data_IF_024636051466
#
_entry.id   IF_024636051466
#
_cell.length_a   1.000
_cell.length_b   1.000
_cell.length_c   1.000
_cell.angle_alpha   90.00
_cell.angle_beta   90.00
_cell.angle_gamma   90.00
#
_symmetry.space_group_name_H-M   'P 1'
#
loop_
_entity.id
_entity.type
_entity.pdbx_description
1 polymer ?
#
# COMPACT_ATOMS: atom_id res chain seq x y z
N UNK A 1 -5.55 55.74 44.08
CA UNK A 1 -6.35 54.21 43.69
C UNK A 1 -7.59 54.67 42.63
N UNK A 2 -7.44 53.86 41.80
CA UNK A 2 -8.46 54.23 40.56
C UNK A 2 -10.25 52.94 41.48
N UNK A 3 -10.99 53.69 41.24
CA UNK A 3 -12.06 53.33 41.82
C UNK A 3 -12.71 52.03 41.30
N UNK A 4 -13.94 51.30 41.96
CA UNK A 4 -13.37 49.98 41.34
C UNK A 4 -14.24 49.67 40.49
N UNK A 5 -15.27 50.72 40.33
CA UNK A 5 -15.93 50.80 39.38
C UNK A 5 -15.25 51.46 38.05
N UNK A 6 -14.94 51.92 37.81
CA UNK A 6 -13.93 52.67 36.70
C UNK A 6 -12.72 50.96 36.00
N UNK A 7 -12.99 50.79 37.06
CA UNK A 7 -12.07 49.24 36.67
C UNK A 7 -12.83 47.85 35.73
N UNK A 8 -14.09 47.66 36.43
CA UNK A 8 -15.23 47.02 35.89
C UNK A 8 -16.31 47.69 34.40
N UNK A 9 -15.75 48.93 33.94
CA UNK A 9 -16.42 49.81 33.06
C UNK A 9 -15.29 49.69 32.05
N UNK A 10 -14.03 49.47 32.52
CA UNK A 10 -12.61 49.36 31.56
C UNK A 10 -12.86 47.77 30.88
N UNK A 11 -13.49 46.88 32.02
CA UNK A 11 -13.17 45.79 31.37
C UNK A 11 -14.21 44.97 30.37
N UNK A 12 -15.87 45.65 31.20
CA UNK A 12 -16.60 45.26 30.21
C UNK A 12 -16.53 45.93 28.71
N UNK A 13 -15.69 46.88 28.69
CA UNK A 13 -15.64 47.29 27.40
C UNK A 13 -14.29 47.09 26.95
N UNK A 14 -13.46 45.79 27.28
CA UNK A 14 -12.15 45.21 26.74
C UNK A 14 -13.36 44.04 26.11
N UNK A 15 -14.40 43.45 26.55
CA UNK A 15 -15.37 42.34 26.64
C UNK A 15 -16.09 42.49 25.21
N UNK A 16 -16.46 43.81 25.09
CA UNK A 16 -17.29 43.80 23.85
C UNK A 16 -16.83 44.30 23.06
N UNK A 17 -15.39 45.13 22.98
CA UNK A 17 -14.03 44.66 22.21
C UNK A 17 -13.74 43.42 21.38
N UNK A 18 -13.90 42.48 22.28
CA UNK A 18 -13.30 40.83 21.95
C UNK A 18 -14.41 40.46 21.18
N UNK A 19 -15.77 40.45 21.17
CA UNK A 19 -16.79 40.37 20.55
C UNK A 19 -17.72 41.15 19.92
N UNK A 20 -17.22 41.63 18.45
CA UNK A 20 -18.19 42.48 17.97
C UNK A 20 -19.84 41.47 17.15
N UNK A 21 -20.59 41.96 17.78
CA UNK A 21 -21.82 41.55 17.86
C UNK A 21 -21.84 41.52 15.90
N UNK A 22 -21.73 40.21 15.35
CA UNK A 22 -22.38 39.65 14.37
C UNK A 22 -23.53 40.06 14.12
N UNK A 23 -23.88 41.57 13.24
CA UNK A 23 -25.34 41.30 12.88
C UNK A 23 -25.37 40.44 11.20
N UNK A 24 -26.42 39.47 11.69
CA UNK A 24 -26.35 38.35 11.02
C UNK A 24 -26.83 38.96 9.84
N UNK A 25 -25.78 38.85 8.59
CA UNK A 25 -25.97 39.30 7.24
C UNK A 25 -27.02 38.06 7.16
N UNK A 26 -28.40 38.32 6.44
CA UNK A 26 -29.28 36.82 6.10
C UNK A 26 -28.50 36.73 4.72
N UNK A 27 -28.07 35.89 4.56
CA UNK A 27 -27.73 35.14 3.25
C UNK A 27 -28.48 33.73 2.95
N UNK A 28 -28.59 33.95 1.71
CA UNK A 28 -29.70 32.87 1.13
C UNK A 28 -29.44 31.21 2.28
N UNK A 29 -30.31 31.18 3.12
CA UNK A 29 -30.57 29.82 3.51
C UNK A 29 -30.29 28.19 2.40
N UNK A 30 -29.95 27.88 2.57
CA UNK A 30 -29.99 26.75 1.48
C UNK A 30 -31.10 25.60 2.00
N UNK A 31 -32.54 26.18 1.75
CA UNK A 31 -33.65 25.24 1.89
C UNK A 31 -33.58 23.77 0.65
N UNK A 32 -32.50 23.20 0.75
CA UNK A 32 -32.28 22.01 -0.09
C UNK A 32 -32.52 20.98 0.85
N UNK A 33 -34.04 20.18 0.20
CA UNK A 33 -34.39 19.06 0.91
C UNK A 33 -33.19 17.86 0.59
N UNK A 34 -32.50 17.71 1.59
CA UNK A 34 -31.26 16.62 1.87
C UNK A 34 -30.69 16.84 2.79
N UNK A 35 -31.96 16.10 3.83
CA UNK A 35 -31.26 15.91 5.22
C UNK A 35 -30.76 14.66 5.47
N UNK A 36 -30.01 14.04 4.78
CA UNK A 36 -29.35 12.69 5.78
C UNK A 36 -28.42 13.34 6.70
N UNK A 37 -29.37 13.40 7.90
CA UNK A 37 -28.47 13.51 9.00
C UNK A 37 -27.80 12.28 9.66
N UNK A 38 -27.55 11.51 8.65
CA UNK A 38 -26.66 9.65 9.14
C UNK A 38 -25.70 9.81 10.01
N UNK A 39 -24.77 11.39 10.38
CA UNK A 39 -23.48 11.30 11.03
C UNK A 39 -23.22 12.50 11.67
N UNK A 40 -23.36 12.64 12.81
CA UNK A 40 -23.73 14.23 13.52
C UNK A 40 -21.48 14.11 13.83
N UNK A 41 -20.88 12.85 13.83
CA UNK A 41 -19.65 12.95 13.42
C UNK A 41 -19.35 13.91 12.20
N UNK A 42 -19.66 13.75 10.82
CA UNK A 42 -19.69 14.27 9.57
C UNK A 42 -20.12 15.88 10.06
N UNK A 43 -20.76 16.34 10.07
CA UNK A 43 -21.37 17.46 11.10
C UNK A 43 -20.57 18.10 11.42
N UNK A 44 -20.41 17.90 12.68
CA UNK A 44 -19.14 18.16 13.71
C UNK A 44 -17.88 18.00 12.70
N UNK A 45 -16.88 17.65 12.04
CA UNK A 45 -16.04 17.58 11.49
C UNK A 45 -15.85 18.71 10.27
N UNK A 46 -17.21 18.72 9.85
CA UNK A 46 -17.41 19.64 8.66
C UNK A 46 -17.00 21.72 9.16
N UNK A 47 -17.88 21.69 10.61
CA UNK A 47 -17.85 22.74 11.61
C UNK A 47 -16.47 22.87 11.84
N UNK A 48 -15.91 22.28 12.07
CA UNK A 48 -14.71 22.00 12.61
C UNK A 48 -13.71 22.66 11.51
N UNK A 49 -13.97 22.15 10.53
CA UNK A 49 -13.10 22.33 9.34
C UNK A 49 -13.02 23.91 8.70
N UNK A 50 -14.29 24.82 9.29
CA UNK A 50 -14.90 25.79 8.56
C UNK A 50 -14.50 27.18 9.80
N UNK A 51 -14.24 26.44 11.05
CA UNK A 51 -13.31 26.85 12.30
C UNK A 51 -12.30 27.29 11.89
N UNK A 52 -11.23 26.48 12.12
CA UNK A 52 -9.78 26.07 11.72
C UNK A 52 -9.59 27.22 10.38
N UNK A 53 -10.46 27.07 9.31
CA UNK A 53 -9.92 27.93 8.20
C UNK A 53 -10.54 29.56 8.14
N UNK A 54 -11.34 29.61 9.20
CA UNK A 54 -11.01 31.38 9.85
C UNK A 54 -10.62 31.44 10.47
N UNK A 55 -10.58 30.54 11.18
CA UNK A 55 -8.72 30.95 12.34
C UNK A 55 -7.58 31.29 11.34
N UNK A 56 -7.06 30.51 10.45
CA UNK A 56 -6.43 30.52 9.96
C UNK A 56 -6.12 31.68 9.08
N UNK A 57 -7.40 32.57 8.23
CA UNK A 57 -7.59 33.79 7.75
C UNK A 57 -7.39 34.51 8.66
N UNK A 58 -7.42 34.46 10.07
CA UNK A 58 -7.43 35.63 11.11
C UNK A 58 -6.11 35.87 11.37
N UNK A 59 -5.21 34.36 11.30
CA UNK A 59 -4.09 34.46 11.68
C UNK A 59 -3.04 35.53 10.22
N UNK A 60 -3.44 35.05 9.26
CA UNK A 60 -2.67 35.67 7.98
C UNK A 60 -3.26 37.63 7.99
N UNK A 61 -4.04 37.61 8.38
CA UNK A 61 -4.82 39.18 8.55
C UNK A 61 -4.05 39.90 9.26
N UNK A 62 -3.80 39.65 10.80
CA UNK A 62 -2.75 39.64 11.71
C UNK A 62 -1.25 39.90 11.40
N UNK A 63 -0.90 38.52 11.06
CA UNK A 63 0.48 38.54 9.99
C UNK A 63 0.84 39.84 9.47
N UNK A 64 0.11 39.81 8.46
CA UNK A 64 -0.32 41.26 7.58
C UNK A 64 -0.26 42.22 8.28
N UNK A 65 -1.04 42.46 8.76
CA UNK A 65 -0.86 43.90 9.79
C UNK A 65 0.52 44.43 10.83
N UNK A 66 1.22 43.24 10.97
CA UNK A 66 2.58 43.25 11.87
C UNK A 66 3.63 42.93 10.88
N UNK A 67 3.72 42.52 9.79
CA UNK A 67 4.82 42.86 8.32
C UNK A 67 4.55 44.11 7.82
N UNK A 68 3.86 45.14 8.02
CA UNK A 68 3.85 46.34 6.91
C UNK A 68 4.98 46.42 6.48
N UNK A 69 5.19 47.83 6.87
CA UNK A 69 6.08 48.61 6.27
C UNK A 69 7.83 47.98 7.32
N UNK A 70 7.36 46.72 7.98
CA UNK A 70 8.55 46.40 9.06
C UNK A 70 9.71 45.57 7.89
N UNK A 71 10.74 45.93 8.01
CA UNK A 71 12.20 45.38 7.42
C UNK A 71 12.25 43.91 8.11
N UNK A 72 12.04 43.39 8.88
CA UNK A 72 11.92 42.07 9.80
C UNK A 72 10.46 41.50 10.01
N UNK A 73 10.00 40.76 9.19
CA UNK A 73 8.95 40.05 8.86
C UNK A 73 8.62 38.94 10.23
N UNK A 74 7.83 38.71 10.37
CA UNK A 74 7.26 37.59 11.70
C UNK A 74 6.30 36.81 11.06
N UNK A 75 6.62 35.32 11.03
CA UNK A 75 5.43 34.49 10.26
C UNK A 75 4.70 33.64 11.49
N UNK A 76 3.43 33.28 11.32
CA UNK A 76 2.81 32.83 11.87
C UNK A 76 2.44 31.45 11.36
N UNK A 77 3.10 30.89 10.83
CA UNK A 77 2.50 29.64 10.41
C UNK A 77 2.97 28.69 11.06
N UNK A 78 3.68 28.35 12.07
CA UNK A 78 3.72 26.75 13.20
C UNK A 78 2.47 27.13 14.20
N UNK A 79 1.88 27.81 13.85
CA UNK A 79 0.28 28.66 14.64
C UNK A 79 -0.66 27.77 13.59
N UNK A 80 -0.86 27.47 12.43
CA UNK A 80 -1.80 27.20 11.45
C UNK A 80 -2.11 25.72 11.82
N UNK A 81 -3.22 25.23 11.74
CA UNK A 81 -3.58 24.03 11.83
C UNK A 81 -3.48 23.31 10.50
N UNK A 82 -3.08 22.15 10.36
CA UNK A 82 -2.64 21.23 9.75
C UNK A 82 -3.67 20.50 9.08
N UNK A 83 -4.77 20.30 8.29
CA UNK A 83 -5.46 19.23 8.04
C UNK A 83 -5.05 18.12 7.26
N UNK A 84 -5.63 16.96 7.43
CA UNK A 84 -5.46 15.37 7.02
C UNK A 84 -6.50 15.74 5.19
N UNK A 85 -5.55 15.47 4.38
CA UNK A 85 -5.87 15.33 3.25
C UNK A 85 -6.89 15.42 2.24
N UNK A 86 -6.85 16.30 1.00
CA UNK A 86 -8.38 16.27 0.01
C UNK A 86 -7.36 15.72 -0.50
N UNK A 87 -7.19 14.34 -1.49
CA UNK A 87 -6.80 14.33 -2.38
C UNK A 87 -7.68 14.70 -3.66
N UNK A 88 -7.93 16.30 -4.28
CA UNK A 88 -8.77 16.31 -5.31
C UNK A 88 -7.70 16.41 -6.21
N UNK A 89 -7.95 15.43 -7.13
CA UNK A 89 -7.61 14.87 -8.36
C UNK A 89 -8.07 16.11 -9.50
N UNK A 90 -7.69 17.27 -9.89
CA UNK A 90 -8.33 18.32 -10.23
C UNK A 90 -7.19 19.11 -11.02
N UNK A 91 -6.59 19.18 -13.04
CA UNK A 91 -5.83 20.18 -13.54
C UNK A 91 -4.72 20.56 -12.48
N UNK A 92 -3.66 20.23 -13.54
CA UNK A 92 -2.61 21.02 -13.75
C UNK A 92 -2.52 22.65 -13.48
N UNK A 93 -1.79 22.79 -12.16
CA UNK A 93 -1.68 24.06 -12.05
C UNK A 93 -0.28 24.13 -11.22
N UNK A 94 1.32 24.91 -11.98
CA UNK A 94 1.91 25.13 -11.28
C UNK A 94 2.19 25.66 -10.25
N UNK A 95 2.93 25.13 -8.84
CA UNK A 95 3.01 25.66 -7.84
C UNK A 95 3.96 26.99 -8.18
N UNK A 96 3.97 28.36 -8.10
CA UNK A 96 4.78 29.26 -8.23
C UNK A 96 5.45 29.61 -7.27
N UNK A 97 6.79 29.04 -6.70
CA UNK A 97 7.81 28.96 -5.86
C UNK A 97 8.30 30.50 -5.59
N UNK A 98 7.56 31.45 -5.65
CA UNK A 98 8.28 32.68 -5.95
C UNK A 98 8.04 33.77 -4.59
N UNK A 99 8.37 33.97 -3.67
CA UNK A 99 8.42 34.85 -2.24
C UNK A 99 9.46 34.59 -1.55
N UNK A 100 10.53 34.73 -1.81
CA UNK A 100 11.70 34.77 -1.17
C UNK A 100 11.99 36.54 -0.83
N UNK A 101 11.80 37.40 -0.04
CA UNK A 101 12.07 38.18 0.42
C UNK A 101 13.72 38.19 0.35
N UNK A 102 14.13 39.50 0.09
CA UNK A 102 15.88 39.71 -0.02
C UNK A 102 16.25 39.41 1.01
N UNK A 103 17.40 38.27 0.67
CA UNK A 103 18.68 37.74 1.99
C UNK A 103 19.97 38.54 1.91
N UNK A 104 20.39 39.54 2.71
CA UNK A 104 21.65 40.28 2.51
C UNK A 104 23.08 39.83 2.05
N UNK A 105 22.68 38.04 2.35
CA UNK A 105 24.27 37.72 2.13
C UNK A 105 24.01 36.65 0.51
N UNK A 106 23.06 36.69 -0.20
CA UNK A 106 22.77 36.68 -1.27
C UNK A 106 23.37 37.18 -2.26
N UNK A 107 24.21 36.86 -3.61
CA UNK A 107 24.58 37.63 -4.29
C UNK A 107 23.47 38.08 -4.71
N UNK A 108 23.20 39.47 -5.68
CA UNK A 108 21.93 39.98 -6.19
C UNK A 108 22.23 38.49 -7.37
N UNK A 109 20.94 38.24 -7.59
CA UNK A 109 20.37 37.40 -8.46
C UNK A 109 20.25 38.54 -10.09
N UNK A 110 20.50 38.48 -10.88
CA UNK A 110 20.63 38.89 -12.34
C UNK A 110 19.18 39.31 -12.27
N UNK A 111 19.11 40.54 -12.52
CA UNK A 111 17.81 41.47 -12.94
C UNK A 111 16.93 40.73 -14.14
N UNK A 112 15.94 39.95 -14.01
CA UNK A 112 15.44 39.67 -15.22
C UNK A 112 14.89 40.65 -16.52
N UNK A 113 15.27 40.47 -17.00
CA UNK A 113 14.60 41.35 -18.08
C UNK A 113 13.27 41.70 -18.16
N UNK A 114 12.72 42.92 -17.88
CA UNK A 114 11.56 43.45 -18.06
C UNK A 114 10.22 42.94 -18.83
N UNK A 115 9.43 43.30 -18.86
CA UNK A 115 8.51 42.54 -19.43
C UNK A 115 8.34 43.04 -21.15
N UNK A 116 8.59 43.95 -21.23
CA UNK A 116 9.19 44.45 -22.67
C UNK A 116 10.79 43.82 -23.04
N UNK A 117 10.73 42.94 -23.93
CA UNK A 117 12.05 42.16 -24.11
C UNK A 117 13.28 42.52 -24.47
N UNK A 118 13.43 43.85 -23.90
CA UNK A 118 14.81 44.33 -24.00
C UNK A 118 15.28 45.48 -23.00
N UNK A 119 16.75 45.77 -22.83
CA UNK A 119 16.97 46.52 -22.00
C UNK A 119 18.26 47.76 -22.53
N UNK A 120 18.44 48.73 -22.74
CA UNK A 120 18.91 49.62 -23.49
C UNK A 120 18.31 50.80 -24.45
N UNK A 121 19.45 51.59 -24.61
CA UNK A 121 18.87 52.52 -26.21
C UNK A 121 20.70 52.28 -26.77
N UNK A 122 20.33 52.38 -27.79
CA UNK A 122 21.04 52.56 -28.82
C UNK A 122 21.73 51.45 -29.39
N UNK A 123 22.94 50.99 -29.39
CA UNK A 123 23.80 49.84 -29.61
C UNK A 123 24.17 48.98 -28.87
N UNK A 124 23.59 49.46 -27.64
CA UNK A 124 23.46 48.25 -26.53
C UNK A 124 22.68 48.44 -25.79
N UNK A 125 21.73 47.76 -26.75
CA UNK A 125 20.52 46.79 -26.74
C UNK A 125 20.85 45.42 -25.98
N UNK A 126 20.31 45.00 -24.95
CA UNK A 126 20.75 43.95 -24.83
C UNK A 126 19.47 42.50 -24.51
N UNK A 127 19.03 41.76 -25.57
CA UNK A 127 17.72 40.91 -25.46
C UNK A 127 17.72 39.77 -24.55
N UNK A 128 16.66 39.28 -24.47
CA UNK A 128 16.14 37.72 -23.88
C UNK A 128 17.02 36.60 -24.53
N UNK A 129 17.84 36.76 -25.67
CA UNK A 129 18.59 35.69 -26.35
C UNK A 129 19.86 35.83 -26.31
N UNK A 130 20.45 36.94 -25.70
CA UNK A 130 21.81 37.36 -25.56
C UNK A 130 22.66 36.18 -24.95
N UNK A 131 23.30 36.02 -25.51
CA UNK A 131 24.07 34.77 -25.35
C UNK A 131 24.72 34.77 -24.30
N UNK A 132 25.43 35.91 -23.65
CA UNK A 132 26.11 35.81 -22.23
C UNK A 132 25.23 35.76 -21.03
N UNK A 133 23.90 36.25 -21.57
CA UNK A 133 22.94 36.50 -20.49
C UNK A 133 22.19 35.37 -20.20
N UNK A 134 21.63 34.66 -21.33
CA UNK A 134 21.08 33.08 -21.58
C UNK A 134 22.40 32.26 -20.64
N UNK A 135 23.44 31.95 -21.04
CA UNK A 135 24.47 31.26 -20.32
C UNK A 135 24.78 31.80 -18.70
N UNK A 136 24.85 32.48 -18.43
CA UNK A 136 24.52 32.66 -16.90
C UNK A 136 23.12 32.25 -16.23
N UNK A 137 21.92 32.55 -16.91
CA UNK A 137 20.58 32.37 -16.62
C UNK A 137 20.58 30.29 -16.44
N UNK A 138 21.07 29.84 -17.44
CA UNK A 138 21.26 28.72 -17.50
C UNK A 138 22.55 27.60 -16.18
N UNK A 139 23.54 28.42 -15.89
CA UNK A 139 24.41 28.11 -14.90
C UNK A 139 23.26 28.22 -13.44
N UNK A 140 22.60 29.50 -13.58
CA UNK A 140 22.17 29.41 -12.04
C UNK A 140 20.69 28.78 -12.09
N UNK A 141 20.47 28.08 -13.24
CA UNK A 141 19.28 27.14 -13.00
C UNK A 141 19.50 25.82 -12.84
N UNK A 142 21.02 25.49 -12.39
CA UNK A 142 21.76 24.22 -12.46
C UNK A 142 21.19 24.29 -10.93
N UNK A 143 21.49 24.58 -10.17
CA UNK A 143 20.86 24.65 -8.47
C UNK A 143 19.83 23.98 -8.74
N UNK A 144 18.85 24.41 -8.94
CA UNK A 144 17.22 23.45 -9.08
C UNK A 144 17.49 22.24 -9.60
N UNK A 145 18.51 21.66 -10.46
CA UNK A 145 18.93 20.19 -10.39
C UNK A 145 18.76 19.52 -9.29
N UNK A 146 17.96 17.65 -9.48
CA UNK A 146 17.60 16.93 -8.11
C UNK A 146 18.83 16.78 -7.30
N UNK A 147 18.59 16.71 -5.97
CA UNK A 147 19.88 16.97 -4.80
C UNK A 147 20.94 16.14 -5.28
N UNK A 148 20.94 15.12 -5.64
CA UNK A 148 22.34 13.70 -6.01
C UNK A 148 22.63 14.22 -7.20
N UNK A 149 22.35 15.30 -7.72
CA UNK A 149 23.12 15.28 -9.20
C UNK A 149 24.88 16.37 -8.90
N UNK A 150 25.14 16.38 -8.29
CA UNK A 150 26.62 16.48 -8.15
C UNK A 150 27.31 17.76 -8.86
N UNK A 151 26.74 18.90 -9.66
CA UNK A 151 26.88 20.01 -9.93
C UNK A 151 28.75 20.80 -9.64
N UNK A 152 29.20 20.16 -8.39
CA UNK A 152 30.44 21.02 -8.63
C UNK A 152 30.21 22.29 -7.97
N UNK A 153 31.40 22.50 -7.42
CA UNK A 153 31.77 23.76 -6.47
C UNK A 153 31.40 24.98 -7.64
N UNK A 154 31.02 25.18 -8.99
CA UNK A 154 30.97 26.07 -9.93
C UNK A 154 29.67 26.93 -9.42
N UNK A 155 28.98 26.66 -8.62
CA UNK A 155 27.74 27.04 -8.25
C UNK A 155 28.38 28.34 -7.95
N UNK A 156 28.12 29.68 -8.33
CA UNK A 156 28.82 30.96 -7.51
C UNK A 156 29.63 31.71 -8.40
N UNK A 157 30.35 30.98 -9.30
CA UNK A 157 31.54 31.38 -10.00
C UNK A 157 30.37 31.77 -11.62
N UNK A 158 31.38 32.88 -12.74
CA UNK A 158 30.66 33.42 -13.00
C UNK A 158 30.78 32.36 -14.39
N UNK A 159 30.21 31.06 -14.29
CA UNK A 159 30.38 30.13 -15.55
C UNK A 159 29.25 30.79 -16.35
N UNK A 160 29.33 30.90 -17.62
CA UNK A 160 28.33 30.66 -18.81
C UNK A 160 28.28 29.46 -19.40
N UNK A 161 27.36 28.93 -19.31
CA UNK A 161 26.96 27.44 -19.49
C UNK A 161 26.18 27.37 -21.33
N UNK A 162 26.32 27.16 -22.20
CA UNK A 162 25.36 27.28 -23.79
C UNK A 162 24.10 26.78 -23.31
N UNK A 163 23.46 26.83 -24.24
CA UNK A 163 22.03 26.34 -23.95
C UNK A 163 22.15 24.65 -24.15
N UNK A 164 22.72 24.37 -24.98
CA UNK A 164 23.17 22.74 -25.84
C UNK A 164 23.49 21.69 -24.41
N UNK A 165 24.76 22.64 -24.22
CA UNK A 165 25.36 21.59 -23.19
C UNK A 165 24.51 21.89 -21.84
N UNK A 166 23.19 22.95 -21.35
CA UNK A 166 22.61 22.93 -20.20
C UNK A 166 21.22 21.99 -20.31
N UNK A 167 20.50 21.82 -21.58
CA UNK A 167 19.49 21.05 -21.76
C UNK A 167 20.62 19.31 -22.17
N UNK A 168 21.34 18.93 -22.37
CA UNK A 168 21.93 17.70 -22.33
C UNK A 168 22.15 17.21 -20.98
N UNK A 169 22.37 18.10 -20.30
CA UNK A 169 23.44 17.98 -18.35
C UNK A 169 21.82 17.89 -17.86
N UNK A 170 20.54 18.65 -18.04
CA UNK A 170 19.24 18.55 -17.84
C UNK A 170 18.84 17.29 -18.72
N UNK A 171 18.65 16.70 -19.58
CA UNK A 171 17.83 15.28 -19.57
C UNK A 171 18.98 13.88 -19.48
N UNK A 172 20.53 14.09 -18.99
CA UNK A 172 21.30 13.48 -18.19
C UNK A 172 20.48 13.13 -16.60
N UNK A 173 20.15 14.15 -15.77
CA UNK A 173 19.78 14.46 -14.60
C UNK A 173 18.67 13.95 -14.66
N UNK A 174 17.28 14.45 -15.26
CA UNK A 174 16.21 13.39 -15.50
C UNK A 174 16.35 11.82 -15.38
N UNK A 175 17.21 11.31 -16.44
CA UNK A 175 17.72 10.16 -16.34
C UNK A 175 18.30 9.17 -15.62
N UNK A 176 19.16 9.74 -14.88
CA UNK A 176 19.89 9.78 -13.33
C UNK A 176 18.89 9.27 -13.01
N UNK A 177 17.76 9.91 -12.28
CA UNK A 177 16.91 9.94 -11.40
C UNK A 177 16.14 9.27 -11.58
N UNK A 178 15.76 8.65 -12.90
CA UNK A 178 14.84 8.06 -13.01
C UNK A 178 15.59 6.42 -12.79
N UNK A 179 17.03 6.25 -13.02
CA UNK A 179 17.42 5.23 -12.53
C UNK A 179 17.43 4.87 -10.75
N UNK A 180 17.92 6.06 -10.57
CA UNK A 180 17.95 5.91 -9.18
C UNK A 180 16.98 5.34 -8.50
N UNK A 181 15.73 6.12 -8.81
CA UNK A 181 14.57 5.65 -8.10
C UNK A 181 13.96 4.08 -8.64
N UNK A 182 14.22 3.30 -9.91
CA UNK A 182 14.26 2.20 -10.39
C UNK A 182 15.07 1.50 -9.12
N UNK A 183 16.21 1.94 -9.07
CA UNK A 183 17.35 0.81 -7.75
C UNK A 183 16.75 1.12 -6.75
N UNK A 184 16.38 2.00 -5.98
CA UNK A 184 15.22 1.93 -4.98
C UNK A 184 14.31 1.33 -4.64
N UNK A 185 13.64 1.36 -5.80
CA UNK A 185 12.31 0.30 -5.83
C UNK A 185 12.92 -0.82 -5.40
N UNK A 186 13.98 -1.69 -6.85
CA UNK A 186 14.47 -2.41 -6.72
C UNK A 186 15.43 -3.35 -5.29
N UNK A 187 15.53 -2.10 -4.47
CA UNK A 187 16.39 -2.30 -3.60
C UNK A 187 15.41 -2.96 -2.22
N UNK A 188 14.41 -1.76 -2.48
CA UNK A 188 13.05 -2.03 -1.14
C UNK A 188 12.43 -3.33 -1.45
N UNK A 189 12.17 -3.95 -3.08
CA UNK A 189 11.72 -4.79 -2.86
C UNK A 189 12.76 -6.56 -2.62
N UNK A 190 14.07 -5.57 -2.73
CA UNK A 190 15.04 -6.96 -2.47
C UNK A 190 16.08 -6.91 -0.89
N UNK A 191 14.70 -6.00 0.12
CA UNK A 191 15.18 -6.56 1.48
C UNK A 191 14.67 -7.28 1.73
N UNK A 192 15.45 -8.33 1.91
CA UNK A 192 15.19 -9.99 2.15
C UNK A 192 14.24 -9.75 3.99
N UNK A 193 14.34 -8.91 5.00
CA UNK A 193 13.47 -8.94 5.74
C UNK A 193 12.46 -9.14 6.43
N UNK A 194 11.63 -8.73 5.39
CA UNK A 194 10.52 -8.61 5.39
C UNK A 194 10.08 -10.01 4.01
N UNK A 195 9.54 -11.00 4.72
CA UNK A 195 8.62 -12.03 4.05
C UNK A 195 7.49 -11.72 2.96
N UNK A 196 6.95 -10.65 3.04
CA UNK A 196 5.86 -9.94 2.19
C UNK A 196 6.40 -8.75 1.78
N UNK A 197 6.00 -8.23 0.40
CA UNK A 197 5.97 -7.38 0.03
C UNK A 197 5.14 -5.74 0.58
N UNK A 198 5.40 -4.41 1.10
CA UNK A 198 4.63 -3.61 1.20
C UNK A 198 2.84 -3.41 0.90
N UNK A 199 2.86 -3.20 0.12
CA UNK A 199 1.13 -3.55 -0.64
C UNK A 199 0.77 -4.84 -0.34
N UNK A 200 1.03 -5.94 -0.21
CA UNK A 200 0.76 -6.81 0.47
C UNK A 200 0.72 -6.83 2.11
N UNK A 201 1.48 -6.46 2.83
CA UNK A 201 1.21 -5.96 4.33
C UNK A 201 0.35 -4.89 4.82
N UNK A 202 -0.15 -3.74 3.65
CA UNK A 202 -0.99 -3.19 3.38
C UNK A 202 -2.50 -3.36 3.50
N UNK A 203 -2.47 -4.59 3.03
CA UNK A 203 -3.89 -5.20 2.37
C UNK A 203 -3.97 -6.09 3.69
N UNK A 204 -2.90 -6.89 4.67
CA UNK A 204 -3.15 -7.84 6.04
C UNK A 204 -3.92 -6.45 6.85
N UNK A 205 -2.91 -5.43 6.93
CA UNK A 205 -3.33 -4.45 7.52
C UNK A 205 -5.36 -3.95 7.65
N UNK A 206 -5.52 -3.70 6.19
CA UNK A 206 -6.79 -3.26 6.10
C UNK A 206 -7.91 -4.53 6.70
N UNK A 207 -7.41 -5.98 6.79
CA UNK A 207 -7.84 -7.20 6.47
C UNK A 207 -8.33 -6.96 8.23
N UNK A 208 -7.11 -6.58 8.96
CA UNK A 208 -7.34 -6.36 10.83
C UNK A 208 -8.45 -5.27 11.47
N UNK A 209 -8.03 -3.77 10.49
CA UNK A 209 -8.89 -2.79 10.66
C UNK A 209 -10.26 -2.98 10.16
N UNK A 210 -10.16 -3.77 9.29
CA UNK A 210 -11.98 -4.36 9.08
C UNK A 210 -12.59 -4.90 9.71
N UNK A 211 -12.09 -5.67 10.89
CA UNK A 211 -12.51 -6.20 12.29
C UNK A 211 -12.61 -7.84 11.13
N UNK A 212 -11.83 -8.29 10.05
CA UNK A 212 -12.35 -9.87 10.10
C UNK A 212 -10.68 -10.75 10.49
N UNK A 213 -9.90 -9.82 10.95
CA UNK A 213 -8.75 -10.63 11.77
C UNK A 213 -8.72 -9.62 12.89
N UNK A 214 -8.48 -10.43 14.25
CA UNK A 214 -8.34 -9.58 15.40
C UNK A 214 -6.68 -9.48 15.72
N UNK A 215 -5.67 -10.10 15.53
CA UNK A 215 -4.23 -10.08 15.70
C UNK A 215 -3.49 -10.93 14.43
N UNK A 216 -2.57 -10.80 13.89
CA UNK A 216 -1.46 -11.42 13.10
C UNK A 216 -0.40 -11.81 13.63
N UNK A 217 -0.43 -12.72 14.71
CA UNK A 217 1.10 -13.09 15.43
C UNK A 217 2.48 -13.29 14.23
N UNK A 218 2.30 -14.15 13.84
CA UNK A 218 3.75 -15.05 13.47
C UNK A 218 3.67 -15.75 11.84
N UNK A 219 5.10 -16.02 11.69
CA UNK A 219 4.76 -16.56 10.02
C UNK A 219 4.77 -18.37 11.01
N UNK A 220 4.16 -18.95 10.92
CA UNK A 220 4.13 -20.27 10.69
C UNK A 220 5.05 -20.85 9.57
N UNK A 221 5.49 -20.69 8.31
CA UNK A 221 6.32 -21.46 7.66
C UNK A 221 6.40 -20.76 6.47
N UNK A 222 7.66 -20.60 6.17
CA UNK A 222 8.41 -20.34 4.70
C UNK A 222 8.32 -20.78 3.52
N UNK A 223 7.81 -21.21 2.58
CA UNK A 223 7.89 -21.66 1.24
C UNK A 223 8.38 -20.97 0.22
N UNK A 224 8.84 -22.12 -0.71
CA UNK A 224 8.82 -21.17 -1.90
C UNK A 224 8.06 -20.40 -2.63
N UNK A 225 7.28 -20.68 -2.44
CA UNK A 225 5.96 -20.25 -3.42
C UNK A 225 4.73 -19.48 -2.52
N UNK A 226 5.04 -19.51 -1.50
CA UNK A 226 3.86 -18.70 -0.33
C UNK A 226 4.68 -18.90 1.08
N UNK A 227 4.21 -18.20 1.92
CA UNK A 227 4.52 -17.38 2.92
C UNK A 227 3.10 -18.02 4.19
N UNK A 228 3.14 -18.79 5.47
CA UNK A 228 2.28 -19.12 6.34
C UNK A 228 1.87 -18.22 7.48
N UNK A 229 1.20 -17.29 8.00
CA UNK A 229 1.13 -16.66 9.20
C UNK A 229 0.07 -17.39 9.47
N UNK A 230 0.21 -17.16 11.29
CA UNK A 230 -0.62 -17.14 12.03
C UNK A 230 -1.44 -16.01 12.28
N UNK A 231 -2.86 -16.46 12.44
CA UNK A 231 -3.82 -15.12 13.13
C UNK A 231 -4.94 -15.75 13.62
N UNK A 232 -5.22 -14.55 14.63
CA UNK A 232 -7.21 -14.79 15.24
C UNK A 232 -7.82 -14.54 14.55
N UNK A 233 -8.79 -14.84 14.32
CA UNK A 233 -10.35 -14.35 13.82
C UNK A 233 -10.93 -13.69 14.48
N UNK A 234 -11.45 -12.47 14.10
CA UNK A 234 -12.40 -11.55 14.36
C UNK A 234 -13.52 -11.57 14.78
N UNK A 235 -14.13 -11.27 15.83
CA UNK A 235 -15.68 -11.43 16.00
C UNK A 235 -16.51 -10.47 14.84
N UNK A 236 -17.03 -10.79 14.06
CA UNK A 236 -17.68 -9.75 13.48
C UNK A 236 -19.20 -9.73 14.15
N UNK A 237 -19.39 -8.53 14.60
CA UNK A 237 -20.87 -8.12 15.37
C UNK A 237 -21.92 -8.16 13.85
N UNK A 238 -21.60 -7.84 13.15
CA UNK A 238 -22.44 -7.88 11.88
C UNK A 238 -23.70 -8.84 12.48
N UNK A 239 -24.27 -8.92 12.59
CA UNK A 239 -25.82 -9.71 12.29
C UNK A 239 -26.33 -9.64 10.82
N UNK A 240 -25.51 -10.06 9.94
CA UNK A 240 -25.68 -10.48 8.47
C UNK A 240 -25.99 -11.85 8.32
N UNK A 241 -27.44 -11.99 8.09
CA UNK A 241 -27.67 -13.95 7.86
C UNK A 241 -27.33 -15.09 7.57
N UNK A 242 -25.87 -14.53 6.60
CA UNK A 242 -25.32 -14.52 5.62
C UNK A 242 -23.59 -14.54 6.22
N UNK A 243 -23.51 -14.31 7.47
CA UNK A 243 -21.77 -14.20 8.24
C UNK A 243 -21.27 -15.83 8.15
N UNK A 244 -20.37 -15.88 7.10
CA UNK A 244 -19.70 -16.87 7.25
C UNK A 244 -18.71 -16.88 8.85
N UNK A 245 -18.88 -18.23 9.51
CA UNK A 245 -18.51 -18.25 11.02
C UNK A 245 -16.84 -18.30 10.64
N UNK A 246 -16.05 -17.27 11.61
CA UNK A 246 -14.70 -17.44 11.50
C UNK A 246 -14.47 -17.84 12.44
N UNK A 247 -13.02 -18.73 12.10
CA UNK A 247 -12.77 -19.39 13.52
C UNK A 247 -11.86 -18.57 14.11
N UNK A 248 -11.61 -19.25 15.49
CA UNK A 248 -10.74 -18.00 16.39
C UNK A 248 -9.81 -18.21 15.99
N UNK A 249 -8.75 -19.20 14.85
CA UNK A 249 -7.63 -19.45 14.96
C UNK A 249 -7.62 -19.76 13.25
N UNK A 250 -6.83 -18.77 12.51
CA UNK A 250 -6.94 -18.41 11.10
C UNK A 250 -5.29 -18.92 10.82
N UNK A 251 -4.94 -19.45 9.55
CA UNK A 251 -3.65 -19.33 8.61
C UNK A 251 -4.07 -18.57 7.76
N UNK A 252 -3.62 -17.46 7.65
CA UNK A 252 -3.16 -16.79 6.45
C UNK A 252 -1.94 -17.52 5.18
N UNK A 253 -2.23 -17.64 4.30
CA UNK A 253 -1.63 -18.18 2.77
C UNK A 253 -1.17 -16.74 2.39
N UNK A 254 -0.43 -16.50 2.40
CA UNK A 254 0.23 -15.08 1.11
C UNK A 254 1.16 -16.07 0.33
N UNK A 255 0.98 -15.68 -0.96
CA UNK A 255 1.09 -15.95 -2.51
C UNK A 255 2.07 -15.03 -2.98
N UNK A 256 3.81 -15.56 -2.95
CA UNK A 256 4.70 -14.95 -3.45
C UNK A 256 4.81 -13.81 -4.59
N UNK A 257 4.43 -12.78 -4.63
CA UNK A 257 4.37 -11.92 -6.01
C UNK A 257 5.62 -11.86 -6.62
N UNK A 258 6.68 -12.01 -6.28
CA UNK A 258 8.46 -11.61 -6.58
C UNK A 258 8.78 -13.07 -7.23
N UNK A 259 9.54 -13.39 -8.26
CA UNK A 259 10.66 -14.24 -8.64
C UNK A 259 10.42 -14.81 -9.93
N UNK A 260 10.92 -14.96 -11.15
CA UNK A 260 11.39 -15.66 -11.70
C UNK A 260 11.51 -17.04 -11.65
N UNK A 261 10.97 -17.93 -11.07
CA UNK A 261 11.19 -19.71 -10.75
C UNK A 261 9.79 -19.92 -11.22
N UNK A 262 8.75 -19.23 -12.07
CA UNK A 262 7.83 -19.06 -12.43
C UNK A 262 7.77 -19.81 -13.74
N UNK A 263 8.23 -20.31 -14.32
CA UNK A 263 8.50 -21.30 -15.36
C UNK A 263 7.77 -22.72 -15.28
N UNK A 264 8.35 -23.25 -14.66
CA UNK A 264 8.00 -24.48 -14.41
C UNK A 264 6.26 -24.82 -13.88
N UNK A 265 5.55 -23.86 -13.48
CA UNK A 265 4.12 -23.83 -13.20
C UNK A 265 3.38 -23.98 -14.00
N UNK A 266 3.56 -23.50 -15.16
CA UNK A 266 2.87 -23.11 -16.69
C UNK A 266 1.97 -24.88 -17.24
N UNK A 267 2.62 -25.65 -16.46
CA UNK A 267 2.64 -27.14 -16.63
C UNK A 267 0.63 -27.92 -16.14
N UNK A 268 0.80 -26.81 -14.79
CA UNK A 268 -0.29 -26.91 -14.08
C UNK A 268 -1.45 -26.26 -14.21
N UNK A 269 -1.22 -25.53 -14.77
CA UNK A 269 -2.49 -24.43 -15.23
C UNK A 269 -2.95 -24.31 -16.56
N UNK A 270 -1.90 -24.37 -17.44
CA UNK A 270 -2.30 -24.74 -19.28
C UNK A 270 -3.72 -25.13 -19.60
N UNK A 271 -3.50 -26.21 -18.96
CA UNK A 271 -4.40 -27.13 -19.56
C UNK A 271 -5.50 -27.45 -18.93
N UNK A 272 -5.63 -27.00 -17.54
CA UNK A 272 -7.30 -26.41 -17.11
C UNK A 272 -8.15 -25.76 -17.54
N UNK A 273 -9.23 -26.39 -17.94
CA UNK A 273 -9.91 -25.76 -18.26
C UNK A 273 -10.73 -24.77 -17.86
N UNK A 274 -10.78 -24.80 -16.82
CA UNK A 274 -11.15 -23.54 -16.40
C UNK A 274 -10.46 -21.89 -16.25
N UNK A 275 -9.15 -22.23 -16.89
CA UNK A 275 -8.02 -20.54 -17.18
C UNK A 275 -7.32 -20.88 -18.52
N UNK A 276 -7.65 -22.16 -19.23
CA UNK A 276 -7.21 -21.96 -20.57
C UNK A 276 -7.13 -20.53 -21.68
N UNK A 277 -8.45 -20.20 -21.18
CA UNK A 277 -8.89 -18.66 -21.90
C UNK A 277 -8.04 -17.53 -21.50
N UNK A 278 -7.83 -17.74 -20.43
CA UNK A 278 -7.03 -16.26 -19.23
C UNK A 278 -5.78 -16.49 -19.47
N UNK A 279 -5.23 -17.88 -19.47
CA UNK A 279 -3.78 -18.01 -19.40
C UNK A 279 -2.68 -17.12 -20.65
N UNK A 280 -2.95 -17.21 -22.05
CA UNK A 280 -2.28 -16.61 -22.82
C UNK A 280 -1.20 -15.39 -22.62
N UNK A 281 -1.49 -14.54 -21.91
CA UNK A 281 -1.09 -13.46 -21.93
C UNK A 281 -1.27 -12.37 -20.48
N UNK A 282 -1.27 -13.16 -19.31
CA UNK A 282 -1.04 -12.40 -18.15
C UNK A 282 0.09 -12.33 -17.75
N UNK A 283 0.14 -11.05 -17.05
CA UNK A 283 0.68 -10.31 -15.79
C UNK A 283 1.08 -11.45 -14.72
N UNK A 284 2.46 -11.61 -14.69
CA UNK A 284 2.85 -12.43 -13.36
C UNK A 284 1.79 -12.29 -12.29
N UNK A 285 1.32 -11.14 -11.83
CA UNK A 285 0.32 -10.73 -10.37
C UNK A 285 -1.09 -11.42 -10.73
N UNK A 286 -1.37 -11.61 -11.72
CA UNK A 286 -2.64 -12.07 -12.15
C UNK A 286 -2.80 -13.77 -12.17
N UNK A 287 -1.31 -14.11 -12.80
CA UNK A 287 -1.35 -15.61 -12.79
C UNK A 287 -1.39 -15.74 -11.02
N UNK A 288 -0.95 -15.19 -9.89
CA UNK A 288 -0.82 -15.59 -9.03
C UNK A 288 -1.79 -15.54 -8.06
N UNK A 289 -2.91 -14.54 -8.37
CA UNK A 289 -4.33 -14.52 -8.46
C UNK A 289 -5.01 -15.94 -8.60
N UNK A 290 -4.75 -16.46 -10.13
CA UNK A 290 -5.48 -17.54 -10.24
C UNK A 290 -4.78 -18.89 -10.14
N UNK A 291 -3.81 -18.86 -9.25
CA UNK A 291 -3.32 -19.61 -8.60
C UNK A 291 -4.02 -19.51 -6.83
N UNK A 292 -3.93 -18.66 -6.72
CA UNK A 292 -4.79 -18.28 -5.05
C UNK A 292 -6.28 -18.77 -4.91
N UNK A 293 -7.01 -18.48 -6.33
CA UNK A 293 -8.55 -18.46 -6.43
C UNK A 293 -8.66 -19.86 -6.91
N UNK A 294 -7.34 -20.65 -7.71
CA UNK A 294 -7.39 -22.54 -7.77
C UNK A 294 -7.46 -23.13 -6.56
N UNK A 295 -6.18 -22.90 -5.37
CA UNK A 295 -6.27 -23.46 -4.25
C UNK A 295 -7.72 -23.25 -3.19
N UNK A 296 -8.24 -21.86 -3.38
CA UNK A 296 -9.58 -21.86 -2.78
C UNK A 296 -10.71 -22.43 -3.40
N UNK A 297 -10.61 -23.06 -4.78
CA UNK A 297 -11.59 -23.74 -5.12
C UNK A 297 -11.51 -25.29 -5.34
N UNK A 298 -10.28 -25.63 -5.02
CA UNK A 298 -9.83 -27.25 -4.50
C UNK A 298 -10.10 -27.77 -3.15
N UNK A 299 -9.69 -26.56 -2.02
CA UNK A 299 -10.26 -26.70 -0.63
C UNK A 299 -11.79 -26.83 -0.47
N UNK A 300 -12.56 -25.75 -1.33
CA UNK A 300 -14.12 -25.96 -1.73
C UNK A 300 -14.44 -26.93 -2.14
N UNK A 301 -14.28 -27.70 -2.61
CA UNK A 301 -14.18 -29.32 -3.52
C UNK A 301 -14.45 -30.34 -1.84
N UNK A 302 -12.70 -30.31 -1.45
CA UNK A 302 -12.39 -31.59 -0.94
C UNK A 302 -12.85 -31.01 0.70
N UNK A 303 -14.03 -29.94 1.14
CA UNK A 303 -14.78 -29.78 2.27
C UNK A 303 -16.13 -30.09 1.75
N UNK A 304 -16.49 -30.21 0.71
CA UNK A 304 -17.74 -30.84 0.58
C UNK A 304 -17.85 -32.17 0.37
N UNK A 305 -16.67 -32.71 0.52
CA UNK A 305 -16.36 -34.15 0.07
C UNK A 305 -16.55 -35.15 1.52
N UNK A 306 -16.13 -34.02 2.54
CA UNK A 306 -15.49 -34.26 3.27
C UNK A 306 -14.33 -34.47 3.98
N UNK A 307 -13.43 -34.81 3.18
CA UNK A 307 -12.06 -34.45 3.51
C UNK A 307 -11.35 -33.71 4.55
N UNK A 308 -10.86 -34.25 5.24
CA UNK A 308 -9.72 -32.95 6.85
C UNK A 308 -9.01 -32.23 5.46
N UNK A 309 -9.52 -30.93 5.32
CA UNK A 309 -8.67 -30.13 4.90
C UNK A 309 -8.75 -28.82 5.84
N UNK A 310 -7.74 -27.65 5.40
CA UNK A 310 -8.11 -26.45 5.41
C UNK A 310 -9.70 -25.61 5.44
N UNK A 311 -10.50 -25.28 6.03
CA UNK A 311 -11.83 -24.45 5.77
C UNK A 311 -11.30 -22.82 5.00
N UNK A 312 -11.89 -22.93 4.27
CA UNK A 312 -11.85 -21.89 3.59
C UNK A 312 -12.43 -20.29 3.87
N UNK A 313 -11.79 -18.87 4.42
CA UNK A 313 -13.15 -18.12 5.35
C UNK A 313 -12.53 -17.05 4.02
N UNK A 314 -11.79 -16.44 3.59
CA UNK A 314 -11.87 -15.63 2.36
C UNK A 314 -10.60 -15.34 1.52
N UNK A 315 -10.59 -15.73 0.46
CA UNK A 315 -9.55 -14.60 -0.50
C UNK A 315 -9.74 -13.25 -1.39
N UNK A 316 -8.70 -12.98 -0.96
CA UNK A 316 -8.25 -11.61 -1.12
C UNK A 316 -7.10 -11.34 -2.00
N UNK A 317 -6.92 -11.17 -3.87
CA UNK A 317 -6.21 -10.86 -4.81
C UNK A 317 -5.37 -11.99 -4.63
N UNK A 318 -4.09 -12.23 -3.37
CA UNK A 318 -3.35 -13.49 -3.47
C UNK A 318 -3.50 -14.12 -1.76
N UNK A 319 -4.19 -13.59 -1.25
CA UNK A 319 -3.97 -13.52 0.04
C UNK A 319 -5.50 -14.88 0.59
N UNK A 320 -5.03 -16.26 0.63
CA UNK A 320 -5.65 -16.64 1.32
C UNK A 320 -5.86 -16.99 2.83
N UNK A 321 -7.27 -16.89 3.28
CA UNK A 321 -7.24 -16.79 4.95
C UNK A 321 -8.23 -18.25 4.67
N UNK A 322 -7.79 -19.33 5.80
CA UNK A 322 -8.38 -20.54 6.14
C UNK A 322 -8.14 -20.90 7.61
N UNK A 323 -8.88 -21.93 7.72
CA UNK A 323 -8.78 -22.28 9.20
C UNK A 323 -7.54 -23.02 9.46
N UNK A 324 -7.12 -22.37 10.83
CA UNK A 324 -5.96 -22.83 11.46
C UNK A 324 -5.50 -24.13 11.22
N UNK A 325 -5.11 -25.43 11.60
CA UNK A 325 -4.78 -26.59 11.76
C UNK A 325 -3.75 -27.26 12.94
N UNK A 326 -4.25 -26.91 14.03
CA UNK A 326 -3.13 -26.99 15.56
C UNK A 326 -4.22 -26.41 16.45
N UNK A 327 -3.43 -25.86 17.33
CA UNK A 327 -4.09 -25.22 18.77
C UNK A 327 -3.04 -24.82 19.25
N UNK A 328 -3.37 -23.43 20.13
CA UNK A 328 -2.55 -22.50 20.86
C UNK A 328 -1.62 -21.98 20.18
N UNK A 329 -2.13 -21.49 19.07
CA UNK A 329 -0.68 -21.22 17.45
C UNK A 329 0.18 -22.11 17.70
N UNK A 330 0.29 -23.30 17.98
CA UNK A 330 0.98 -24.20 17.52
C UNK A 330 0.48 -25.38 16.79
N UNK A 331 0.91 -25.07 14.94
CA UNK A 331 0.56 -25.80 14.31
C UNK A 331 0.64 -27.29 14.69
N UNK A 332 -0.32 -28.01 13.71
CA UNK A 332 -0.06 -29.79 13.53
C UNK A 332 1.02 -30.04 12.66
N UNK A 333 2.02 -31.18 13.52
CA UNK A 333 3.07 -31.49 13.06
C UNK A 333 2.80 -32.09 11.63
N UNK A 334 4.06 -31.96 10.50
CA UNK A 334 3.56 -32.56 9.36
C UNK A 334 4.22 -34.00 9.59
N UNK A 335 3.72 -35.06 8.41
CA UNK A 335 3.41 -36.70 9.08
C UNK A 335 4.66 -36.95 9.27
N UNK A 336 6.13 -36.08 8.35
CA UNK A 336 7.25 -36.77 8.60
C UNK A 336 7.86 -36.12 9.60
N UNK A 337 6.95 -35.45 10.43
CA UNK A 337 8.16 -35.24 12.03
C UNK A 337 7.10 -35.51 12.62
N UNK A 338 6.47 -35.98 12.98
CA UNK A 338 5.90 -37.25 14.09
C UNK A 338 6.63 -38.60 13.90
N UNK A 339 6.91 -38.95 14.92
CA UNK A 339 7.31 -40.61 15.62
C UNK A 339 6.23 -41.19 15.92
N UNK A 340 5.09 -41.56 14.70
CA UNK A 340 3.94 -42.65 15.26
C UNK A 340 4.40 -43.76 15.37
N UNK A 341 3.62 -44.70 16.42
CA UNK A 341 3.65 -45.84 16.27
C UNK A 341 3.62 -46.95 15.77
N UNK A 342 4.15 -48.03 15.27
CA UNK A 342 3.44 -48.97 14.36
C UNK A 342 2.54 -49.11 13.44
N UNK A 343 1.34 -48.68 14.91
CA UNK A 343 -0.50 -49.21 14.86
C UNK A 343 -0.83 -47.35 14.28
N UNK A 344 -0.55 -46.86 14.84
CA UNK A 344 -0.78 -45.25 13.91
C UNK A 344 -0.85 -44.98 12.41
N UNK A 345 0.71 -45.59 12.56
CA UNK A 345 1.54 -45.71 10.94
C UNK A 345 0.93 -46.40 9.67
N UNK A 346 -0.14 -47.29 10.41
CA UNK A 346 -1.09 -48.51 9.58
C UNK A 346 -2.00 -47.66 9.68
N UNK A 347 -2.68 -46.68 10.69
CA UNK A 347 -3.85 -46.50 10.21
C UNK A 347 -3.89 -44.81 9.48
N UNK A 348 -2.29 -43.93 9.74
CA UNK A 348 -2.10 -43.31 8.86
C UNK A 348 -2.17 -43.41 7.39
N UNK A 349 -1.63 -44.73 7.20
CA UNK A 349 -1.23 -44.89 5.85
C UNK A 349 -2.71 -45.13 5.21
N UNK A 350 -3.81 -46.05 5.86
CA UNK A 350 -5.25 -46.56 5.66
C UNK A 350 -5.76 -45.43 5.15
N UNK A 351 -5.71 -44.65 6.03
CA UNK A 351 -6.63 -42.77 6.57
C UNK A 351 -6.23 -42.13 4.84
N UNK A 352 -5.03 -42.23 4.72
CA UNK A 352 -4.11 -41.48 3.02
C UNK A 352 -4.72 -42.37 1.98
N UNK A 353 -5.05 -43.96 2.24
CA UNK A 353 -5.40 -44.30 0.84
C UNK A 353 -6.96 -43.85 0.65
N UNK A 354 -7.66 -44.15 1.63
CA UNK A 354 -9.22 -43.18 1.54
C UNK A 354 -9.02 -41.78 1.23
N UNK A 355 -8.53 -40.77 1.47
CA UNK A 355 -8.58 -39.65 1.38
C UNK A 355 -7.86 -39.27 -0.05
N UNK A 356 -7.62 -40.40 -0.55
CA UNK A 356 -6.71 -40.34 -2.24
C UNK A 356 -7.80 -41.30 -3.10
N UNK A 357 -8.33 -42.27 -2.51
CA UNK A 357 -9.72 -42.43 -3.40
C UNK A 357 -10.98 -41.61 -2.94
N UNK A 358 -11.10 -41.04 -2.32
CA UNK A 358 -12.32 -39.64 -2.19
C UNK A 358 -11.80 -38.76 -3.26
N UNK A 359 -10.37 -38.11 -3.14
CA UNK A 359 -10.02 -36.79 -3.93
C UNK A 359 -10.24 -36.94 -5.00
N UNK A 360 -9.54 -38.31 -5.57
CA UNK A 360 -10.22 -38.46 -7.04
C UNK A 360 -11.27 -39.35 -7.46
N UNK A 361 -12.64 -39.76 -6.74
CA UNK A 361 -14.03 -40.37 -7.23
C UNK A 361 -14.92 -39.06 -6.71
N UNK A 362 -14.57 -38.63 -5.90
CA UNK A 362 -16.22 -37.75 -5.12
C UNK A 362 -15.27 -36.21 -5.49
N UNK A 363 -14.57 -35.80 -5.18
CA UNK A 363 -13.76 -34.38 -5.74
C UNK A 363 -13.40 -34.06 -6.87
N UNK A 364 -12.86 -35.18 -7.78
CA UNK A 364 -12.54 -35.73 -9.57
C UNK A 364 -11.08 -35.16 -9.44
N UNK A 365 -10.34 -34.74 -7.99
CA UNK A 365 -9.18 -34.30 -8.46
C UNK A 365 -8.45 -35.03 -8.34
N UNK A 366 -6.85 -35.12 -8.65
CA UNK A 366 -5.58 -35.43 -8.06
C UNK A 366 -4.63 -34.76 -7.57
N UNK A 367 -4.08 -34.78 -6.37
CA UNK A 367 -3.55 -33.74 -5.72
C UNK A 367 -1.92 -33.28 -6.11
N UNK A 368 -1.45 -34.19 -7.43
CA UNK A 368 -0.52 -33.71 -7.73
C UNK A 368 0.89 -33.77 -7.40
N UNK A 369 0.81 -33.39 -5.68
CA UNK A 369 2.12 -33.20 -4.97
C UNK A 369 2.51 -33.69 -3.70
N UNK A 370 1.47 -35.05 -3.59
CA UNK A 370 1.40 -35.98 -2.26
C UNK A 370 2.37 -36.19 -1.86
N UNK A 371 2.68 -35.91 -0.29
CA UNK A 371 3.78 -36.31 0.26
C UNK A 371 3.96 -36.12 1.56
N UNK A 372 4.59 -36.62 2.34
CA UNK A 372 4.50 -36.18 4.07
C UNK A 372 4.67 -35.40 4.46
N UNK A 373 5.20 -34.10 3.22
CA UNK A 373 5.23 -32.49 4.06
C UNK A 373 4.21 -31.91 3.76
N UNK A 374 3.07 -32.82 2.97
CA UNK A 374 1.83 -31.76 2.48
C UNK A 374 1.03 -32.58 3.85
N UNK A 375 0.71 -33.70 4.44
CA UNK A 375 0.31 -34.22 5.74
C UNK A 375 -0.06 -33.61 6.69
N UNK A 376 -0.65 -33.27 7.18
CA UNK A 376 -0.66 -32.94 8.43
C UNK A 376 -0.97 -34.18 9.96
N UNK A 377 -0.37 -34.26 10.63
CA UNK A 377 -1.43 -35.23 11.63
C UNK A 377 -1.69 -34.21 13.04
N UNK A 378 -2.82 -34.63 12.84
CA UNK A 378 -4.05 -33.99 14.23
C UNK A 378 -4.74 -34.71 14.52
N UNK A 379 -5.26 -34.74 16.01
CA UNK A 379 -6.14 -35.81 16.46
C UNK A 379 -6.67 -36.81 16.29
N UNK A 380 -5.09 -37.65 15.83
CA UNK A 380 -5.81 -39.05 15.56
C UNK A 380 -5.85 -39.01 13.93
N UNK A 381 -6.02 -37.90 12.92
CA UNK A 381 -6.33 -37.67 11.96
C UNK A 381 -5.45 -37.34 10.74
N UNK A 382 -5.23 -37.69 9.57
CA UNK A 382 -4.84 -36.99 8.22
C UNK A 382 -4.96 -36.01 7.85
N UNK A 383 -4.41 -35.07 7.85
CA UNK A 383 -4.91 -33.73 7.13
C UNK A 383 -4.30 -33.71 5.84
N UNK A 384 -5.02 -32.88 4.69
CA UNK A 384 -4.68 -32.86 3.33
C UNK A 384 -4.38 -30.86 3.47
N UNK A 385 -2.62 -31.09 2.73
CA UNK A 385 -2.71 -29.07 3.04
C UNK A 385 -1.97 -29.13 1.61
N UNK A 386 -2.11 -27.52 1.29
CA UNK A 386 -1.18 -27.03 -0.58
C UNK A 386 -1.75 -27.71 -1.75
N UNK A 387 -3.09 -27.99 -2.20
CA UNK A 387 -3.70 -28.15 -3.15
C UNK A 387 -3.69 -27.57 -4.12
N UNK A 388 -2.95 -26.33 -4.38
CA UNK A 388 -2.47 -25.69 -5.28
C UNK A 388 -2.26 -26.23 -6.62
N UNK A 389 -1.77 -27.20 -6.60
CA UNK A 389 -0.97 -27.53 -7.54
C UNK A 389 -2.31 -28.88 -8.29
N UNK A 390 -2.95 -28.82 -7.73
CA UNK A 390 -3.83 -29.97 -7.51
C UNK A 390 -4.49 -30.11 -9.21
N UNK A 391 -5.16 -31.10 -9.86
CA UNK A 391 -5.38 -30.97 -11.01
C UNK A 391 -6.55 -32.13 -11.34
N UNK A 392 -7.01 -31.61 -12.39
CA UNK A 392 -8.68 -32.85 -12.37
C UNK A 392 -7.49 -33.81 -13.30
N UNK A 393 -8.45 -35.86 -12.93
CA UNK A 393 -7.82 -36.51 -13.61
C UNK A 393 -7.75 -36.42 -15.12
N UNK A 394 -9.19 -35.81 -15.71
CA UNK A 394 -9.04 -35.10 -17.37
C UNK A 394 -8.05 -34.66 -17.72
N UNK A 395 -6.92 -34.36 -16.80
CA UNK A 395 -5.50 -33.15 -17.58
C UNK A 395 -4.48 -34.48 -18.30
N UNK A 396 -4.14 -34.08 -19.57
CA UNK A 396 -3.36 -34.97 -20.12
C UNK A 396 -2.13 -35.44 -19.03
N UNK A 397 -1.86 -34.81 -18.25
CA UNK A 397 -0.93 -35.33 -16.98
C UNK A 397 -1.61 -36.12 -16.25
N UNK A 398 -2.62 -36.10 -15.93
CA UNK A 398 -3.64 -36.57 -14.21
C UNK A 398 -3.19 -38.03 -13.94
N UNK A 399 -3.03 -38.89 -14.40
CA UNK A 399 -3.11 -40.10 -14.36
C UNK A 399 -1.34 -40.35 -13.93
N UNK A 400 -0.50 -40.02 -14.85
CA UNK A 400 1.06 -40.02 -14.39
C UNK A 400 1.07 -38.80 -12.76
N UNK A 401 0.66 -37.95 -12.22
CA UNK A 401 0.73 -37.54 -11.44
C UNK A 401 -0.09 -38.44 -10.57
N UNK A 402 -0.67 -38.58 -10.66
CA UNK A 402 -1.21 -39.80 -9.37
C UNK A 402 -0.51 -40.75 -8.92
N UNK A 403 -0.26 -41.29 -10.13
CA UNK A 403 0.66 -42.90 -9.97
C UNK A 403 1.95 -41.83 -8.97
N UNK A 404 2.57 -41.02 -9.09
CA UNK A 404 3.51 -40.35 -8.31
C UNK A 404 2.76 -40.31 -7.13
N UNK A 405 2.18 -39.26 -7.13
CA UNK A 405 1.52 -39.76 -5.24
C UNK A 405 1.64 -40.99 -5.09
N UNK A 406 0.70 -42.28 -5.07
CA UNK A 406 0.64 -43.43 -4.89
C UNK A 406 1.97 -44.12 -4.90
N UNK A 407 3.31 -43.57 -5.59
CA UNK A 407 4.70 -44.08 -4.78
C UNK A 407 5.07 -43.19 -4.17
N UNK A 408 5.01 -41.98 -4.09
CA UNK A 408 5.62 -41.31 -2.72
C UNK A 408 4.69 -41.80 -1.79
N UNK A 409 3.64 -42.32 -1.31
CA UNK A 409 2.57 -42.49 -0.14
C UNK A 409 3.09 -43.75 0.01
N UNK A 410 3.81 -45.00 -0.83
CA UNK A 410 4.00 -46.36 -0.53
C UNK A 410 5.65 -46.80 -0.12
N UNK A 411 6.10 -45.31 -0.78
CA UNK A 411 7.69 -44.83 -0.26
C UNK A 411 7.99 -44.09 0.97
N UNK A 412 7.09 -43.56 1.70
CA UNK A 412 7.41 -43.47 3.12
C UNK A 412 8.53 -44.04 3.91
N UNK A 413 9.28 -43.82 4.08
CA UNK A 413 10.47 -44.84 4.67
C UNK A 413 10.56 -44.92 5.86
N UNK A 414 10.47 -45.84 6.24
CA UNK A 414 10.30 -46.13 7.77
C UNK A 414 11.12 -45.97 8.84
#
# INVERSE_FOLDING_TARGET
VMSEQLAKELQLKEEAAAFPEVTASEGPFITGENIDTSSDLMLAQMLQMEFDREYDAQLRREEKKFNGDSKVSISFENYRKVHPYEDSDSSEDEVDWQDTRDDPYIPAKPVPTPKKGFIGKGKDITTKHDEVVCGRKNTARMENFAPGFQVGDGIGMDLKLSNHVFNALKQHAYSEERRSARLHEKKEHSTAEKAVDPKTRLLMYKMVNSGMLETITGCISTGKESVVFHAYGGSMEDEKEDSKVIPTECAIKVFKTTLNEFKNRDKYIKDDFRFKDRFSKLNPRKIIRMWAEKEMHNLTRMQRAGIPCPTVVLLKKHILVMSFIGHDQVPAPKLKEVKLSSEEMKEAYYQTLHLMQQLYNECTLVHADLSEYNMLWHAGKVWLIDVSQSVEPTHPHGLEFLFRDCRNVSQVDV
#
